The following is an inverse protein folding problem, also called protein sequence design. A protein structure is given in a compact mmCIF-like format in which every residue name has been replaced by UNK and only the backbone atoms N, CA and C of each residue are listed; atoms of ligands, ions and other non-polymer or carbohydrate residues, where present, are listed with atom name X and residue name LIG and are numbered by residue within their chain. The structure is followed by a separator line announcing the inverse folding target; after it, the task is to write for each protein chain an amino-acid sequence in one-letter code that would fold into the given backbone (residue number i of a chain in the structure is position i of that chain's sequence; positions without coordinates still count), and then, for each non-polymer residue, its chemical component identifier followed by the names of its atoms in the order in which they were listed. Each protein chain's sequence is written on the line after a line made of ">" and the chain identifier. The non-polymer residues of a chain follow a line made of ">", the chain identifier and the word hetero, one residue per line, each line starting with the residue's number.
data_IF_125769656361
#
_entry.id   IF_125769656361
#
_cell.length_a   1.000
_cell.length_b   1.000
_cell.length_c   1.000
_cell.angle_alpha   90.00
_cell.angle_beta   90.00
_cell.angle_gamma   90.00
#
_symmetry.space_group_name_H-M   'P 1'
#
loop_
_entity.id
_entity.type
_entity.pdbx_description
1 polymer ?
#
# COMPACT_ATOMS: atom_id res chain seq x y z
N UNK A 1 8.80 11.90 2.18
CA UNK A 1 8.11 10.52 2.05
C UNK A 1 8.28 10.24 0.57
N UNK A 2 8.88 8.93 -0.41
CA UNK A 2 9.25 8.60 -1.59
C UNK A 2 8.17 7.45 -2.38
N UNK A 3 6.93 7.44 -1.30
CA UNK A 3 6.06 6.82 -1.95
C UNK A 3 4.88 7.60 -2.49
N UNK A 4 4.43 6.68 -3.48
CA UNK A 4 3.30 7.66 -4.45
C UNK A 4 2.28 6.67 -3.82
N UNK A 5 0.71 7.06 -3.21
CA UNK A 5 -0.67 6.04 -2.78
C UNK A 5 -1.72 7.24 -4.03
N UNK A 6 -2.19 6.44 -4.89
CA UNK A 6 -3.44 7.15 -5.59
C UNK A 6 -4.36 6.18 -5.88
N UNK A 7 -5.45 6.38 -6.38
CA UNK A 7 -6.86 5.83 -6.31
C UNK A 7 -7.15 6.00 -8.01
N UNK A 8 -8.07 5.59 -8.56
CA UNK A 8 -9.17 5.03 -9.97
C UNK A 8 -10.26 4.57 -9.31
N UNK A 9 -11.26 5.24 -10.17
CA UNK A 9 -12.38 4.95 -9.94
C UNK A 9 -12.90 3.14 -10.85
N UNK A 10 -11.81 2.46 -11.65
CA UNK A 10 -11.55 1.60 -12.26
C UNK A 10 -10.66 0.38 -12.43
N UNK A 11 -11.01 -0.70 -12.46
CA UNK A 11 -9.17 -1.23 -12.94
C UNK A 11 -8.48 -0.52 -14.30
N UNK A 12 -9.36 -0.37 -15.06
CA UNK A 12 -9.09 0.35 -16.42
C UNK A 12 -8.29 1.22 -16.51
N UNK A 13 -9.15 2.37 -15.81
CA UNK A 13 -8.46 3.65 -15.40
C UNK A 13 -7.09 3.83 -14.43
N UNK A 14 -7.07 2.75 -13.56
CA UNK A 14 -6.23 2.26 -12.84
C UNK A 14 -4.68 2.27 -13.62
N UNK A 15 -5.24 1.12 -14.47
CA UNK A 15 -3.91 0.79 -15.50
C UNK A 15 -3.59 1.46 -16.42
N UNK A 16 -3.97 2.68 -16.99
CA UNK A 16 -3.89 4.04 -17.67
C UNK A 16 -2.91 4.69 -17.08
N UNK A 17 -3.57 5.14 -15.90
CA UNK A 17 -3.09 6.03 -15.17
C UNK A 17 -1.08 5.19 -14.30
N UNK A 18 -1.55 4.34 -14.47
CA UNK A 18 -0.47 3.54 -13.98
C UNK A 18 0.72 3.76 -15.35
N UNK A 19 0.48 3.09 -16.33
CA UNK A 19 1.16 3.26 -17.86
C UNK A 19 1.66 4.97 -17.92
N UNK A 20 0.86 6.01 -17.97
CA UNK A 20 1.04 7.52 -18.11
C UNK A 20 2.53 7.65 -17.38
N UNK A 21 2.23 7.09 -15.75
CA UNK A 21 3.43 7.31 -14.93
C UNK A 21 4.12 7.10 -14.84
N UNK A 22 4.53 5.67 -15.49
CA UNK A 22 5.49 5.30 -15.45
C UNK A 22 6.07 5.52 -17.07
N UNK A 23 5.79 6.42 -17.92
CA UNK A 23 6.25 7.16 -18.85
C UNK A 23 6.61 8.44 -18.61
N UNK A 24 6.67 8.98 -18.06
CA UNK A 24 6.33 9.92 -16.93
C UNK A 24 8.09 9.97 -16.44
N UNK A 25 8.13 9.17 -15.66
CA UNK A 25 9.40 8.99 -14.84
C UNK A 25 10.62 8.31 -15.42
N UNK A 26 10.09 7.39 -16.61
CA UNK A 26 11.10 7.14 -17.47
C UNK A 26 11.77 8.03 -18.40
N UNK A 27 11.15 8.81 -18.50
CA UNK A 27 11.67 10.04 -19.31
C UNK A 27 12.86 10.48 -18.71
N UNK A 28 12.81 10.66 -17.42
CA UNK A 28 14.29 10.93 -15.68
C UNK A 28 14.96 10.06 -15.55
N UNK A 29 14.62 8.96 -16.11
CA UNK A 29 15.47 7.60 -15.26
C UNK A 29 14.97 7.22 -14.22
N UNK A 30 13.95 7.47 -13.80
CA UNK A 30 13.20 6.69 -12.62
C UNK A 30 12.39 5.96 -12.53
N UNK A 31 12.32 4.64 -11.86
CA UNK A 31 11.89 3.75 -11.90
C UNK A 31 11.07 3.39 -10.77
N UNK A 32 9.89 3.43 -11.08
CA UNK A 32 8.92 2.44 -9.61
C UNK A 32 9.24 1.21 -9.67
N UNK A 33 9.43 0.68 -8.50
CA UNK A 33 10.30 -0.92 -7.95
C UNK A 33 9.01 -1.41 -7.17
N UNK A 34 8.44 -0.64 -6.35
CA UNK A 34 7.48 -1.67 -5.68
C UNK A 34 5.70 -1.13 -5.87
N UNK A 35 4.96 -2.02 -6.41
CA UNK A 35 4.01 -2.05 -6.71
C UNK A 35 2.42 -2.74 -5.45
N UNK A 36 1.57 -2.25 -5.22
CA UNK A 36 0.92 -2.64 -4.68
C UNK A 36 -0.73 -2.07 -4.96
N UNK A 37 -2.07 -2.66 -4.96
CA UNK A 37 -3.07 -2.69 -5.61
C UNK A 37 -4.32 -3.55 -4.41
N UNK A 38 -5.39 -3.06 -4.29
CA UNK A 38 -5.97 -4.04 -4.00
C UNK A 38 -6.54 -5.12 -5.28
N UNK A 39 -6.41 -4.51 -6.31
CA UNK A 39 -6.87 -5.47 -7.45
C UNK A 39 -5.74 -6.24 -8.13
N UNK A 40 -6.01 -7.40 -7.82
CA UNK A 40 -5.47 -8.86 -8.98
C UNK A 40 -5.16 -8.48 -10.63
N UNK A 41 -6.15 -7.91 -11.06
CA UNK A 41 -6.26 -7.44 -11.93
C UNK A 41 -5.19 -6.47 -12.98
N UNK A 42 -5.33 -5.27 -11.94
CA UNK A 42 -4.29 -4.20 -11.95
C UNK A 42 -3.01 -4.76 -11.91
N UNK A 43 -2.32 -5.53 -10.76
CA UNK A 43 -1.22 -5.76 -10.44
C UNK A 43 -0.72 -6.54 -11.46
N UNK A 44 -1.62 -7.91 -12.09
CA UNK A 44 -0.82 -8.71 -13.01
C UNK A 44 -0.79 -7.83 -14.57
N UNK A 45 -1.57 -6.81 -14.94
CA UNK A 45 -1.12 -6.07 -15.75
C UNK A 45 0.33 -4.84 -15.59
N UNK A 46 0.75 -4.42 -14.81
CA UNK A 46 2.20 -3.78 -13.97
C UNK A 46 3.78 -4.58 -14.46
N UNK A 47 3.30 -5.56 -14.43
CA UNK A 47 4.59 -6.71 -14.90
C UNK A 47 4.42 -7.98 -14.30
N UNK A 48 5.06 -9.25 -15.50
CA UNK A 48 5.16 -10.40 -15.20
C UNK A 48 6.12 -11.04 -14.33
N UNK A 49 7.07 -9.72 -14.73
CA UNK A 49 8.26 -10.25 -13.87
C UNK A 49 8.31 -9.29 -12.10
N UNK A 50 7.47 -8.86 -11.82
CA UNK A 50 7.72 -8.08 -10.01
C UNK A 50 7.22 -9.19 -9.50
N UNK A 51 7.39 -9.52 -8.44
CA UNK A 51 7.45 -9.97 -7.33
C UNK A 51 6.43 -9.55 -6.27
N UNK A 52 5.09 -10.45 -6.67
CA UNK A 52 3.90 -9.73 -5.70
C UNK A 52 3.93 -10.12 -4.41
N UNK A 53 5.36 -10.59 -3.56
CA UNK A 53 5.66 -11.07 -2.61
C UNK A 53 5.73 -9.72 -1.44
N UNK A 54 5.64 -8.74 -1.84
CA UNK A 54 5.98 -7.57 -0.98
C UNK A 54 4.84 -7.51 0.06
N UNK A 55 5.45 -7.32 1.74
CA UNK A 55 4.24 -6.67 2.57
C UNK A 55 3.51 -5.73 2.52
N UNK A 56 2.27 -5.54 3.34
CA UNK A 56 1.29 -4.46 3.72
C UNK A 56 2.37 -3.43 4.26
N UNK A 57 1.63 -2.20 3.41
CA UNK A 57 2.30 -0.94 4.05
C UNK A 57 2.02 -0.73 5.53
N UNK A 58 2.92 -0.25 6.38
CA UNK A 58 2.62 1.00 7.24
C UNK A 58 1.91 2.09 6.12
N UNK A 59 0.93 2.97 6.79
CA UNK A 59 0.70 4.51 6.32
C UNK A 59 1.11 4.93 7.06
N UNK A 60 2.20 6.19 6.98
CA UNK A 60 2.33 6.73 8.30
C UNK A 60 1.92 8.44 7.97
N UNK A 61 0.61 8.86 8.11
CA UNK A 61 0.25 10.25 7.58
C UNK A 61 0.90 11.18 8.50
N UNK A 62 1.52 12.04 8.03
CA UNK A 62 2.47 13.08 8.65
C UNK A 62 2.08 13.84 9.96
N UNK A 63 0.87 13.85 10.44
CA UNK A 63 -0.02 14.27 10.80
C UNK A 63 -0.65 13.28 12.29
N UNK A 64 -0.39 12.26 11.98
CA UNK A 64 -1.15 10.64 12.93
C UNK A 64 -0.44 10.74 13.98
N UNK A 65 -0.15 11.45 14.86
CA UNK A 65 0.30 11.21 16.59
C UNK A 65 -0.05 10.39 17.32
N UNK A 66 -1.31 9.80 17.31
CA UNK A 66 -1.90 8.89 17.89
C UNK A 66 -2.88 7.39 17.43
N UNK A 67 -2.39 7.55 15.78
CA UNK A 67 -2.94 5.93 15.21
C UNK A 67 -1.89 4.85 15.47
N UNK A 68 -2.02 4.25 15.97
CA UNK A 68 -0.89 3.17 16.14
C UNK A 68 -0.09 2.39 15.01
N UNK A 69 0.21 3.33 14.27
CA UNK A 69 0.42 2.98 12.99
C UNK A 69 -0.10 1.79 11.95
N UNK A 70 -1.45 2.60 11.23
CA UNK A 70 -2.32 1.77 10.37
C UNK A 70 -1.77 1.08 9.28
N UNK A 71 -1.74 -0.25 9.06
CA UNK A 71 -1.04 -0.81 7.81
C UNK A 71 -2.34 -0.84 7.02
N UNK A 72 -2.14 -0.87 5.47
CA UNK A 72 -2.92 -0.83 4.22
C UNK A 72 -2.61 -2.66 4.80
N UNK A 73 -3.62 -3.74 4.77
CA UNK A 73 -3.81 -5.00 3.90
C UNK A 73 -4.62 -4.99 2.42
N UNK A 74 -4.09 -4.43 1.64
CA UNK A 74 -4.37 -3.94 0.00
C UNK A 74 -5.13 -5.19 -0.06
N UNK A 75 -4.72 -6.54 0.07
CA UNK A 75 -5.26 -7.66 -0.33
C UNK A 75 -6.97 -7.51 -0.15
N UNK A 76 -7.40 -7.59 1.41
CA UNK A 76 -8.83 -7.53 1.54
C UNK A 76 -9.05 -6.06 1.69
N UNK A 77 -8.58 -4.78 1.23
CA UNK A 77 -8.90 -3.62 1.26
C UNK A 77 -9.30 -3.30 2.13
N UNK A 78 -8.59 -3.55 3.54
CA UNK A 78 -8.86 -2.90 5.14
C UNK A 78 -7.61 -1.92 5.71
N UNK A 79 -7.66 -1.13 6.48
CA UNK A 79 -6.66 -0.67 7.68
C UNK A 79 -6.70 -1.34 8.75
N UNK A 80 -5.22 -2.57 9.19
CA UNK A 80 -5.39 -3.11 10.20
C UNK A 80 -4.18 -2.62 11.14
N UNK A 81 -4.69 -2.60 12.26
CA UNK A 81 -3.42 -2.37 13.61
C UNK A 81 -2.66 -3.59 14.08
N UNK A 82 -1.31 -3.93 14.24
CA UNK A 82 -0.95 -4.67 14.47
C UNK A 82 -0.39 -4.13 16.25
N UNK A 83 -1.07 -4.72 17.05
CA UNK A 83 -1.38 -5.17 18.21
C UNK A 83 -0.75 -6.38 19.03
N UNK A 84 0.48 -5.64 19.79
CA UNK A 84 1.72 -7.08 20.34
C UNK A 84 1.41 -6.57 21.80
N UNK A 85 0.77 -7.27 22.68
CA UNK A 85 0.08 -7.13 23.68
C UNK A 85 0.63 -8.60 24.60
N UNK A 86 1.51 -8.43 25.75
CA UNK A 86 1.61 -9.39 26.54
C UNK A 86 0.36 -8.78 28.15
N UNK A 87 -0.39 -9.80 27.88
CA UNK A 87 -1.34 -10.24 29.51
C UNK A 87 -0.09 -11.08 30.19
N UNK A 88 0.39 -10.08 31.58
CA UNK A 88 0.75 -10.22 32.50
C UNK A 88 -0.44 -9.94 33.52
N UNK A 89 -0.71 -10.57 34.12
CA UNK A 89 -2.03 -10.48 34.98
C UNK A 89 -3.51 -10.37 34.76
N UNK A 90 -4.59 -10.34 35.92
CA UNK A 90 -5.75 -10.58 35.72
C UNK A 90 -6.42 -8.63 35.41
N UNK A 91 -6.68 -8.40 34.25
CA UNK A 91 -7.26 -7.28 33.59
C UNK A 91 -8.61 -6.89 34.52
N UNK A 92 -8.22 -5.90 35.15
CA UNK A 92 -9.37 -5.18 35.87
C UNK A 92 -9.49 -3.64 35.42
N UNK A 93 -11.23 -3.73 34.81
CA UNK A 93 -11.10 -1.74 34.18
C UNK A 93 -10.93 -1.06 35.25
N UNK A 94 -9.96 -0.28 35.15
CA UNK A 94 -9.42 0.98 35.45
C UNK A 94 -10.52 2.23 35.25
#
# INVERSE_FOLDING_TARGET
>A
MDNLMSGASCNKEAIILIQALIEALDARGLHLRKWRSNSQDVLTNISKSLEFNEPNVEIHPENCSKALGPIWDFKEDRFIFNINFKFEGEITKR
#
